data_IF_779192960259
#
_entry.id   IF_779192960259
#
_cell.length_a   1.000
_cell.length_b   1.000
_cell.length_c   1.000
_cell.angle_alpha   90.00
_cell.angle_beta   90.00
_cell.angle_gamma   90.00
#
_symmetry.space_group_name_H-M   'P 1'
#
loop_
_entity.id
_entity.type
_entity.pdbx_description
1 polymer ?
#
# COMPACT_ATOMS: atom_id res chain seq x y z
N UNK A 1 4.93 -15.71 0.37
CA UNK A 1 5.43 -16.25 1.98
C UNK A 1 3.76 -15.84 2.74
N UNK A 2 4.17 -15.99 4.16
CA UNK A 2 3.34 -15.51 5.11
C UNK A 2 3.91 -15.35 6.29
N UNK A 3 3.99 -14.06 6.62
CA UNK A 3 4.48 -13.19 7.89
C UNK A 3 3.72 -13.22 8.85
N UNK A 4 4.34 -12.98 10.20
CA UNK A 4 3.32 -12.95 11.45
C UNK A 4 2.64 -11.52 11.22
N UNK A 5 1.08 -11.69 11.47
CA UNK A 5 0.47 -10.21 12.17
C UNK A 5 0.59 -9.29 13.18
N UNK A 6 1.53 -10.00 14.31
CA UNK A 6 1.68 -9.69 15.46
C UNK A 6 3.20 -9.43 15.29
N UNK A 7 3.25 -8.02 15.28
CA UNK A 7 4.39 -7.61 15.26
C UNK A 7 5.46 -7.21 16.65
N UNK A 8 6.70 -7.12 16.35
CA UNK A 8 7.47 -6.85 16.95
C UNK A 8 7.85 -5.12 16.95
N UNK A 9 7.93 -4.28 18.73
CA UNK A 9 7.95 -3.08 18.04
C UNK A 9 9.78 -2.64 18.04
N UNK A 10 10.83 -3.52 18.10
CA UNK A 10 11.84 -2.91 17.44
C UNK A 10 12.18 -3.20 15.87
N UNK A 11 11.32 -3.64 15.42
CA UNK A 11 11.41 -3.86 13.82
C UNK A 11 11.19 -2.22 13.34
N UNK A 12 9.66 -1.78 13.73
CA UNK A 12 8.93 -0.38 13.60
C UNK A 12 9.78 0.64 14.13
N UNK A 13 10.21 0.29 15.45
CA UNK A 13 11.24 1.70 15.85
C UNK A 13 12.91 1.81 14.82
N UNK A 14 13.05 1.04 14.20
CA UNK A 14 14.45 1.32 13.17
C UNK A 14 13.69 2.30 11.95
N UNK A 15 12.41 2.15 12.03
CA UNK A 15 12.14 3.20 10.33
C UNK A 15 11.02 4.48 11.17
N UNK A 16 10.90 4.22 12.66
CA UNK A 16 10.22 5.88 13.34
C UNK A 16 8.93 5.01 13.47
N UNK A 17 8.22 4.46 12.49
CA UNK A 17 6.76 4.13 12.34
C UNK A 17 5.98 3.34 13.49
N UNK A 18 6.89 3.51 14.72
CA UNK A 18 6.22 2.52 15.97
C UNK A 18 5.50 3.70 16.60
N UNK A 19 5.69 4.98 16.27
CA UNK A 19 5.05 6.34 16.82
C UNK A 19 4.10 6.63 16.07
N UNK A 20 2.96 6.33 17.05
CA UNK A 20 1.56 7.11 16.95
C UNK A 20 1.23 8.29 16.22
N UNK A 21 2.37 9.27 16.44
CA UNK A 21 2.66 10.33 15.30
C UNK A 21 2.70 10.46 14.01
N UNK A 22 4.12 9.30 13.84
CA UNK A 22 3.69 8.61 12.18
C UNK A 22 2.73 8.43 11.94
N UNK A 23 1.97 7.36 12.74
CA UNK A 23 1.52 5.99 12.10
C UNK A 23 0.54 6.00 13.12
N UNK A 24 -0.89 6.92 13.20
CA UNK A 24 -1.48 6.45 14.15
C UNK A 24 -2.73 5.48 13.94
N UNK A 25 -2.45 4.65 12.73
CA UNK A 25 -3.57 3.09 12.96
C UNK A 25 -3.51 1.87 13.43
N UNK A 26 -1.87 2.26 14.28
CA UNK A 26 -1.90 0.82 15.35
C UNK A 26 -2.86 0.15 16.16
N UNK A 27 -3.07 -0.99 16.31
CA UNK A 27 -3.31 -1.83 17.54
C UNK A 27 -2.38 -1.86 18.05
N UNK A 28 -2.64 -2.02 19.60
CA UNK A 28 -0.97 -1.67 19.84
C UNK A 28 -1.46 -2.64 21.69
N UNK A 29 -0.80 -3.74 22.07
CA UNK A 29 -1.40 -4.58 23.04
C UNK A 29 -0.22 -5.11 23.89
N UNK A 30 -0.19 -5.72 25.11
CA UNK A 30 0.83 -5.76 25.91
C UNK A 30 0.42 -7.48 26.24
N UNK A 31 1.42 -8.27 26.36
CA UNK A 31 1.34 -9.48 26.87
C UNK A 31 1.85 -9.52 28.91
N UNK A 32 0.99 -10.41 29.61
CA UNK A 32 1.35 -10.17 31.25
C UNK A 32 2.30 -9.66 31.42
N UNK A 33 3.43 -9.92 31.03
CA UNK A 33 4.95 -9.67 31.58
C UNK A 33 5.47 -7.58 31.26
N UNK A 34 4.41 -7.33 31.06
CA UNK A 34 4.37 -6.17 30.09
C UNK A 34 5.24 -5.66 28.59
N UNK A 35 5.27 -6.95 28.26
CA UNK A 35 6.27 -6.75 26.56
C UNK A 35 4.67 -5.94 25.65
N UNK A 36 5.35 -5.43 24.91
CA UNK A 36 4.47 -4.94 24.01
C UNK A 36 4.93 -5.53 22.84
N UNK A 37 3.80 -5.45 21.92
CA UNK A 37 3.56 -5.79 20.44
C UNK A 37 2.42 -4.78 19.79
N UNK A 38 2.52 -4.82 18.78
CA UNK A 38 1.60 -4.49 17.82
C UNK A 38 0.25 -5.48 16.45
N UNK A 39 -0.83 -5.55 15.98
CA UNK A 39 -1.24 -5.79 14.95
C UNK A 39 -1.16 -4.97 13.45
N UNK A 40 -0.08 -5.96 12.52
CA UNK A 40 0.35 -5.29 11.20
C UNK A 40 -0.38 -4.51 10.51
N UNK A 41 -0.68 -3.30 10.58
CA UNK A 41 -1.08 -2.41 9.51
C UNK A 41 -1.34 -2.35 7.59
N UNK A 42 0.41 -2.61 7.99
CA UNK A 42 1.36 -3.46 7.04
C UNK A 42 2.29 -3.88 7.26
N UNK A 43 3.55 -4.54 5.98
CA UNK A 43 4.60 -5.61 6.29
C UNK A 43 5.98 -5.56 5.56
N UNK A 44 5.85 -3.72 5.43
CA UNK A 44 7.51 -3.42 4.49
C UNK A 44 8.23 -3.52 5.74
N UNK A 45 8.28 -3.09 6.39
CA UNK A 45 9.75 -3.73 7.81
C UNK A 45 9.82 -4.94 7.96
N UNK A 46 8.99 -5.76 8.00
CA UNK A 46 9.36 -7.13 8.53
C UNK A 46 9.89 -7.66 7.15
N UNK A 47 9.18 -7.62 6.17
CA UNK A 47 9.18 -8.36 5.18
C UNK A 47 10.84 -7.48 4.51
N UNK A 48 11.01 -6.60 4.64
CA UNK A 48 12.19 -6.10 3.70
C UNK A 48 13.28 -6.63 5.21
N UNK A 49 13.18 -6.98 6.39
CA UNK A 49 14.12 -7.71 7.36
C UNK A 49 14.27 -8.87 7.13
N UNK A 50 13.33 -9.40 6.98
CA UNK A 50 13.81 -11.10 6.43
C UNK A 50 14.41 -11.21 4.76
N UNK A 51 14.11 -10.25 4.06
CA UNK A 51 14.71 -10.14 3.01
C UNK A 51 16.11 -10.27 2.45
N UNK A 52 16.50 -9.30 3.54
CA UNK A 52 18.21 -9.08 4.14
C UNK A 52 18.84 -11.03 4.59
N UNK A 53 18.17 -11.49 4.39
CA UNK A 53 18.55 -13.14 4.70
C UNK A 53 18.81 -13.64 3.29
N UNK A 54 17.70 -13.07 2.06
CA UNK A 54 17.72 -14.18 1.33
C UNK A 54 18.60 -13.31 -0.30
N UNK A 55 18.59 -11.85 0.17
CA UNK A 55 19.47 -11.30 -0.62
C UNK A 55 21.05 -10.84 -0.18
N UNK A 56 21.77 -11.43 -0.71
CA UNK A 56 23.24 -11.23 -0.32
C UNK A 56 24.23 -10.67 -1.55
N UNK A 57 23.48 -10.36 -2.67
CA UNK A 57 24.25 -9.69 -3.61
C UNK A 57 22.75 -8.76 -4.58
N UNK A 58 23.16 -8.24 -5.39
CA UNK A 58 22.72 -7.81 -6.65
C UNK A 58 22.23 -8.68 -7.90
N UNK A 59 22.89 -9.98 -7.54
CA UNK A 59 22.58 -11.33 -8.56
C UNK A 59 21.06 -11.99 -7.94
N UNK A 60 20.95 -12.02 -6.89
CA UNK A 60 19.52 -12.68 -6.07
C UNK A 60 18.35 -11.57 -6.49
N UNK A 61 18.79 -10.12 -7.11
CA UNK A 61 17.36 -9.18 -7.40
C UNK A 61 17.30 -9.34 -9.34
N UNK A 62 16.37 -9.62 -9.39
CA UNK A 62 14.79 -8.76 -8.68
C UNK A 62 14.02 -10.14 -8.23
N UNK A 63 13.37 -9.45 -6.59
CA UNK A 63 12.43 -10.42 -6.14
C UNK A 63 11.36 -9.60 -5.77
N UNK A 64 10.42 -10.33 -5.84
CA UNK A 64 8.67 -9.97 -5.94
C UNK A 64 8.16 -10.85 -4.70
N UNK A 65 8.12 -10.75 -3.30
CA UNK A 65 7.48 -11.36 -2.28
C UNK A 65 6.22 -10.94 -2.22
N UNK A 66 5.26 -12.14 -1.96
CA UNK A 66 3.85 -11.40 -2.11
C UNK A 66 2.99 -12.33 -0.76
N UNK A 67 2.21 -12.06 -0.54
CA UNK A 67 1.23 -12.79 0.61
C UNK A 67 -0.06 -12.21 0.62
N UNK A 68 -0.97 -13.18 0.92
CA UNK A 68 -2.41 -12.57 1.92
C UNK A 68 -2.20 -12.91 3.09
N UNK A 69 -2.58 -11.73 3.82
CA UNK A 69 -2.32 -11.66 5.24
C UNK A 69 -3.53 -10.61 5.95
N UNK A 70 -4.23 -10.80 7.12
CA UNK A 70 -4.87 -9.51 7.87
C UNK A 70 -3.82 -8.71 8.39
N UNK A 71 -4.62 -7.37 8.13
CA UNK A 71 -4.22 -5.96 8.16
C UNK A 71 -4.90 -5.43 9.32
N UNK A 72 -4.60 -5.02 10.14
CA UNK A 72 -4.89 -4.33 11.29
C UNK A 72 -4.71 -2.75 11.25
N UNK A 73 -6.01 -1.73 10.75
CA UNK A 73 -5.72 -0.73 11.20
C UNK A 73 -6.99 0.09 11.88
N UNK A 74 -6.29 0.84 12.92
CA UNK A 74 -7.37 1.76 14.38
C UNK A 74 -8.08 2.73 13.46
N UNK A 75 -8.79 2.50 12.40
CA UNK A 75 -9.57 3.18 11.88
C UNK A 75 -10.83 4.10 12.87
N UNK A 76 -11.01 5.33 12.87
CA UNK A 76 -11.69 6.14 13.74
C UNK A 76 -13.43 5.63 13.55
N UNK A 77 -13.04 5.96 12.13
CA UNK A 77 -14.98 6.03 11.37
C UNK A 77 -14.80 4.61 10.77
N UNK A 78 -15.29 3.21 10.80
CA UNK A 78 -14.74 2.07 9.65
C UNK A 78 -16.99 2.34 9.28
N UNK A 79 -16.40 2.34 7.92
CA UNK A 79 -18.18 2.38 7.49
C UNK A 79 -18.14 1.58 5.71
N UNK A 80 -19.12 1.48 5.32
CA UNK A 80 -19.19 0.86 3.97
C UNK A 80 -19.23 -0.74 3.83
N UNK A 81 -19.51 -1.19 5.59
CA UNK A 81 -19.77 -2.69 5.32
C UNK A 81 -18.49 -3.22 5.55
N UNK A 82 -18.08 -3.98 4.50
CA UNK A 82 -16.82 -4.83 4.72
C UNK A 82 -15.45 -3.90 3.90
N UNK A 83 -15.98 -2.53 3.17
CA UNK A 83 -15.62 -1.54 2.20
C UNK A 83 -13.71 -0.91 3.11
N UNK A 84 -14.35 -0.50 4.50
CA UNK A 84 -13.66 0.20 5.40
C UNK A 84 -13.36 -0.50 6.77
N UNK A 85 -13.28 -1.43 7.01
CA UNK A 85 -12.77 -2.08 8.44
C UNK A 85 -11.68 -1.90 9.07
N UNK A 86 -11.88 -2.18 10.19
CA UNK A 86 -10.43 -2.79 11.41
C UNK A 86 -9.66 -3.44 11.22
N UNK A 87 -9.98 -5.07 10.16
CA UNK A 87 -9.61 -6.19 10.21
C UNK A 87 -10.26 -6.44 8.77
N UNK A 88 -9.34 -6.33 8.29
CA UNK A 88 -9.06 -6.95 6.75
C UNK A 88 -8.07 -7.95 6.13
N UNK A 89 -8.15 -9.03 5.02
CA UNK A 89 -7.40 -9.51 4.09
C UNK A 89 -6.92 -8.69 3.07
N UNK A 90 -5.63 -8.63 2.87
CA UNK A 90 -4.72 -7.70 2.41
C UNK A 90 -4.16 -9.03 0.77
N UNK A 91 -3.67 -8.74 0.13
CA UNK A 91 -2.72 -9.43 -1.03
C UNK A 91 -1.98 -8.16 -1.02
N UNK A 92 -0.37 -7.94 -0.59
CA UNK A 92 0.23 -6.87 -0.44
C UNK A 92 1.97 -7.89 -1.61
N UNK A 93 2.21 -7.06 -2.28
CA UNK A 93 3.25 -7.70 -2.86
C UNK A 93 4.28 -6.23 -2.49
N UNK A 94 5.98 -6.63 -2.57
CA UNK A 94 7.13 -5.88 -2.32
C UNK A 94 7.75 -6.27 -3.07
N UNK A 95 8.46 -4.98 -4.02
CA UNK A 95 8.97 -5.32 -4.96
C UNK A 95 10.61 -4.92 -4.81
N UNK A 96 11.70 -5.94 -5.08
CA UNK A 96 13.24 -5.51 -4.41
C UNK A 96 13.95 -5.41 -6.22
N UNK A 97 14.26 -4.07 -6.51
CA UNK A 97 14.86 -4.28 -7.75
C UNK A 97 16.64 -3.84 -7.46
N UNK A 98 17.43 -4.19 -8.53
CA UNK A 98 18.52 -3.64 -8.31
C UNK A 98 18.66 -1.89 -8.74
N UNK A 99 17.99 -1.70 -9.82
CA UNK A 99 18.38 -0.22 -9.72
C UNK A 99 16.71 0.60 -10.20
N UNK A 100 16.83 1.22 -10.60
CA UNK A 100 15.01 2.11 -10.90
C UNK A 100 14.71 1.94 -12.37
N UNK A 101 15.34 1.56 -13.30
CA UNK A 101 14.60 1.25 -14.67
C UNK A 101 14.42 0.28 -14.37
N UNK A 102 15.16 -1.18 -13.56
CA UNK A 102 14.13 -2.46 -13.04
C UNK A 102 13.00 -2.08 -12.62
N UNK A 103 12.99 -1.36 -11.66
CA UNK A 103 11.67 -0.98 -10.49
C UNK A 103 10.50 -0.54 -11.90
N UNK A 104 10.86 0.63 -12.09
CA UNK A 104 9.70 1.38 -13.15
C UNK A 104 9.33 0.46 -14.54
N UNK A 105 9.89 -0.51 -14.83
CA UNK A 105 9.42 -1.73 -15.91
C UNK A 105 8.23 -2.31 -15.32
N UNK A 106 8.85 -2.92 -13.79
CA UNK A 106 7.82 -3.60 -13.13
C UNK A 106 7.01 -2.68 -12.58
N UNK A 107 7.23 -1.86 -11.91
CA UNK A 107 6.00 -1.09 -11.56
C UNK A 107 4.60 -0.94 -13.12
N UNK A 108 5.03 -0.56 -14.15
CA UNK A 108 4.37 -0.38 -15.06
C UNK A 108 3.37 -2.06 -15.55
N UNK A 109 4.00 -2.82 -15.34
CA UNK A 109 3.91 -4.30 -15.54
C UNK A 109 2.74 -4.64 -14.55
N UNK A 110 3.08 -3.90 -13.49
CA UNK A 110 1.65 -4.63 -12.29
C UNK A 110 0.86 -3.55 -12.16
N UNK A 111 1.06 -2.35 -12.71
CA UNK A 111 -0.25 -1.59 -13.25
C UNK A 111 -1.08 -1.90 -14.34
N UNK A 112 -0.58 -2.57 -15.66
CA UNK A 112 -1.19 -3.29 -16.08
C UNK A 112 -2.28 -4.62 -15.64
N UNK A 113 -1.29 -5.30 -14.62
CA UNK A 113 -2.28 -6.50 -13.62
C UNK A 113 -3.20 -6.11 -13.19
N UNK A 114 -3.16 -4.77 -12.43
CA UNK A 114 -4.37 -4.30 -11.84
C UNK A 114 -5.70 -3.92 -12.53
N UNK A 115 -5.15 -3.19 -13.77
CA UNK A 115 -6.56 -2.88 -15.00
C UNK A 115 -7.30 -3.91 -15.27
N UNK A 116 -6.41 -5.70 -15.65
CA UNK A 116 -6.76 -6.81 -16.07
C UNK A 116 -7.40 -7.23 -14.71
N UNK A 117 -7.24 -6.96 -13.36
CA UNK A 117 -8.47 -7.08 -12.50
C UNK A 117 -9.47 -7.02 -12.30
N UNK A 118 -9.63 -5.29 -12.37
CA UNK A 118 -10.45 -4.73 -12.35
C UNK A 118 -11.34 -4.99 -13.71
N UNK A 119 -11.24 -5.46 -14.89
CA UNK A 119 -11.80 -6.05 -16.22
C UNK A 119 -12.23 -7.24 -16.02
N UNK A 120 -11.76 -8.10 -15.18
CA UNK A 120 -12.04 -9.40 -14.91
C UNK A 120 -13.29 -9.14 -13.73
N UNK A 121 -13.14 -8.27 -12.88
CA UNK A 121 -14.24 -8.25 -12.25
C UNK A 121 -15.27 -7.41 -12.55
N UNK A 122 -15.46 -7.20 -13.82
CA UNK A 122 -16.49 -6.67 -15.00
C UNK A 122 -16.87 -4.57 -14.04
N UNK A 123 -15.51 -4.01 -13.79
CA UNK A 123 -15.63 -2.92 -13.09
C UNK A 123 -14.41 -2.00 -14.25
N UNK A 124 -14.05 -2.42 -15.62
CA UNK A 124 -12.73 -1.84 -16.10
C UNK A 124 -12.89 -1.00 -16.62
N UNK A 125 -14.38 -0.63 -17.37
CA UNK A 125 -14.86 0.92 -17.63
C UNK A 125 -14.61 1.59 -17.01
N UNK A 126 -15.11 1.41 -15.15
CA UNK A 126 -15.04 2.38 -14.55
C UNK A 126 -13.93 2.45 -13.32
N UNK A 127 -12.94 1.92 -14.23
CA UNK A 127 -12.07 1.94 -12.97
C UNK A 127 -10.72 3.07 -13.81
N UNK A 128 -10.10 4.08 -13.07
CA UNK A 128 -9.09 4.72 -13.44
C UNK A 128 -7.95 4.17 -12.99
N UNK A 129 -6.72 4.33 -13.78
CA UNK A 129 -5.29 4.63 -12.60
C UNK A 129 -5.24 6.27 -12.52
N UNK A 130 -5.12 6.53 -10.94
CA UNK A 130 -5.07 7.78 -10.56
C UNK A 130 -3.92 7.87 -9.78
N UNK A 131 -3.60 9.35 -10.25
CA UNK A 131 -2.31 9.74 -9.33
C UNK A 131 -2.92 10.12 -8.14
N UNK A 132 -2.23 9.64 -7.17
CA UNK A 132 -2.81 10.31 -5.77
C UNK A 132 -1.77 10.29 -4.50
N UNK A 133 -2.17 10.69 -3.38
CA UNK A 133 -1.01 11.14 -2.50
C UNK A 133 -0.05 9.29 -2.00
N UNK A 134 0.94 9.51 -1.58
CA UNK A 134 2.01 8.25 -1.34
C UNK A 134 1.73 8.18 0.41
N UNK A 135 0.63 8.78 0.70
CA UNK A 135 0.45 8.70 2.38
C UNK A 135 2.37 9.17 2.93
N UNK A 136 1.98 7.70 4.36
CA UNK A 136 3.39 7.61 4.64
C UNK A 136 4.20 6.87 4.38
N UNK A 137 4.10 7.24 2.91
CA UNK A 137 5.68 6.23 2.21
C UNK A 137 6.04 6.82 1.13
N UNK A 138 5.23 7.82 0.47
CA UNK A 138 6.37 8.80 -0.78
C UNK A 138 5.24 10.20 -0.69
N UNK A 139 5.53 10.92 -1.45
CA UNK A 139 5.20 11.98 -1.99
C UNK A 139 3.97 11.67 -2.62
N UNK A 140 3.68 11.16 -3.37
CA UNK A 140 3.19 10.34 -4.63
C UNK A 140 2.68 9.03 -4.82
N UNK A 141 1.89 8.27 -5.61
CA UNK A 141 1.29 7.37 -5.67
C UNK A 141 0.20 7.25 -6.87
N UNK A 142 0.25 5.89 -7.39
CA UNK A 142 -0.92 5.70 -8.01
C UNK A 142 -2.00 4.53 -7.37
N UNK A 143 -3.37 5.10 -7.86
CA UNK A 143 -4.66 4.34 -6.86
C UNK A 143 -5.44 3.83 -8.43
N UNK A 144 -6.16 2.66 -7.97
CA UNK A 144 -6.92 2.37 -9.25
C UNK A 144 -8.53 2.69 -8.46
N UNK A 145 -9.02 3.33 -8.59
CA UNK A 145 -10.31 4.03 -8.44
C UNK A 145 -11.43 3.78 -9.52
N UNK A 146 -12.26 3.06 -8.83
CA UNK A 146 -13.87 2.53 -9.50
C UNK A 146 -14.47 3.67 -9.02
N UNK A 147 -14.86 4.27 -10.58
CA UNK A 147 -16.03 5.13 -9.78
C UNK A 147 -17.66 4.71 -9.54
N UNK A 148 -18.10 5.25 -8.63
CA UNK A 148 -19.14 4.76 -7.99
C UNK A 148 -20.07 6.20 -6.59
N UNK A 149 -21.61 5.96 -6.73
CA UNK A 149 -22.01 7.11 -6.09
C UNK A 149 -22.10 6.62 -4.68
N UNK A 150 -21.35 5.49 -3.84
CA UNK A 150 -20.68 5.30 -2.66
C UNK A 150 -19.49 5.67 -2.40
N UNK A 151 -18.56 6.26 -3.30
CA UNK A 151 -17.10 6.74 -3.25
C UNK A 151 -16.96 7.55 -2.23
N UNK A 152 -15.63 7.38 -1.82
CA UNK A 152 -15.48 8.32 -0.32
C UNK A 152 -14.43 9.60 -1.06
N UNK A 153 -13.95 9.52 -2.27
CA UNK A 153 -13.03 10.55 -2.55
C UNK A 153 -13.49 11.03 -4.49
N UNK A 154 -13.00 12.22 -4.82
CA UNK A 154 -13.11 12.84 -5.90
C UNK A 154 -12.38 12.57 -6.62
N UNK A 155 -12.28 12.37 -7.59
CA UNK A 155 -11.18 12.12 -9.30
C UNK A 155 -11.35 13.22 -10.24
N UNK A 156 -10.22 13.97 -10.88
CA UNK A 156 -10.48 14.90 -11.89
C UNK A 156 -10.06 14.06 -13.24
N UNK A 157 -10.99 13.64 -14.15
CA UNK A 157 -10.61 12.45 -14.92
C UNK A 157 -10.83 13.22 -16.29
N UNK A 158 -9.41 13.56 -17.21
CA UNK A 158 -9.47 14.23 -18.87
C UNK A 158 -9.33 12.74 -19.44
N UNK A 159 -10.28 12.67 -20.60
CA UNK A 159 -10.56 11.48 -21.62
C UNK A 159 -9.80 11.89 -22.62
N UNK A 160 -9.31 13.26 -22.94
CA UNK A 160 -8.25 13.54 -24.06
C UNK A 160 -6.95 13.78 -23.51
N UNK A 161 -6.56 13.40 -22.38
CA UNK A 161 -5.30 13.46 -21.72
C UNK A 161 -4.83 11.49 -21.50
N UNK A 162 -6.08 11.27 -21.17
CA UNK A 162 -5.93 9.97 -20.72
C UNK A 162 -5.78 9.77 -19.04
N UNK A 163 -5.79 10.88 -18.26
CA UNK A 163 -5.02 10.92 -16.68
C UNK A 163 -6.40 11.14 -15.69
N UNK A 164 -6.07 10.78 -14.68
CA UNK A 164 -7.15 10.69 -13.50
C UNK A 164 -6.25 11.30 -11.94
N UNK A 165 -6.81 12.30 -11.76
CA UNK A 165 -6.00 12.98 -10.40
C UNK A 165 -7.35 12.75 -9.28
N UNK A 166 -6.26 12.06 -8.07
CA UNK A 166 -7.04 12.36 -7.13
C UNK A 166 -7.07 13.76 -6.51
N UNK A 167 -8.42 14.55 -6.03
CA UNK A 167 -8.65 15.95 -5.72
C UNK A 167 -6.99 16.22 -4.57
N UNK A 168 -6.90 15.34 -3.80
CA UNK A 168 -6.39 15.52 -2.87
C UNK A 168 -4.43 15.52 -3.36
N UNK A 169 -4.07 15.48 -4.33
CA UNK A 169 -2.91 16.32 -4.76
C UNK A 169 -3.21 16.92 -6.21
N UNK A 170 -4.65 17.53 -6.14
CA UNK A 170 -4.94 18.26 -7.14
C UNK A 170 -4.51 19.66 -7.03
N UNK A 171 -3.05 20.08 -7.82
CA UNK A 171 -2.51 21.13 -7.55
C UNK A 171 -1.39 21.80 -8.71
N UNK A 172 -1.42 22.79 -9.38
CA UNK A 172 -0.53 23.64 -10.41
C UNK A 172 0.54 23.09 -10.34
N UNK A 173 1.72 22.10 -9.72
CA UNK A 173 3.21 21.37 -9.38
C UNK A 173 2.44 19.76 -10.15
N UNK A 174 1.08 19.48 -10.20
CA UNK A 174 0.76 18.17 -10.22
C UNK A 174 0.44 18.37 -11.96
N UNK A 175 -0.52 19.31 -12.26
CA UNK A 175 -0.53 20.02 -13.96
C UNK A 175 0.47 19.93 -14.59
N UNK A 176 1.61 20.48 -14.16
CA UNK A 176 2.59 20.94 -15.32
C UNK A 176 3.18 19.81 -15.36
N UNK A 177 3.39 18.74 -14.53
CA UNK A 177 4.02 17.48 -15.41
C UNK A 177 3.43 16.51 -15.93
#
# INVERSE_FOLDING_TARGET
VSLSALQNPETWQASGRWSDDVMDVWFKTKLSNGREFGLAPTHEEPITKMMKNFISSYKDLPVYPYQFQTKFRAELRSKSGLMRGREFLMKDLYSFSKDETEHNKFYEEISEAYLRVFERLGLGDLTYKTFASGGSFSKYSHEFQTISPVGEDIIYISDEKGIAINEEVFNDEVLAD
#
